data_IF_429871266222
#
_entry.id   IF_429871266222
#
_cell.length_a   1.000
_cell.length_b   1.000
_cell.length_c   1.000
_cell.angle_alpha   90.00
_cell.angle_beta   90.00
_cell.angle_gamma   90.00
#
_symmetry.space_group_name_H-M   'P 1'
#
loop_
_entity.id
_entity.type
_entity.pdbx_description
1 polymer ?
#
# COMPACT_ATOMS: atom_id res chain seq x y z
N UNK A 1 4.83 -5.18 -49.31
CA UNK A 1 4.09 -5.59 -48.86
C UNK A 1 3.48 -4.26 -47.47
N UNK A 2 2.05 -4.02 -47.13
CA UNK A 2 2.12 -2.68 -46.68
C UNK A 2 2.22 -3.55 -44.98
N UNK A 3 2.95 -3.01 -44.01
CA UNK A 3 2.88 -3.40 -42.65
C UNK A 3 1.53 -3.30 -42.17
N UNK A 4 1.61 -4.94 -41.53
CA UNK A 4 -0.37 -5.14 -41.17
C UNK A 4 0.01 -4.16 -39.77
N UNK A 5 -1.21 -3.76 -39.34
CA UNK A 5 -1.69 -3.01 -37.72
C UNK A 5 -0.57 -3.21 -36.90
N UNK A 6 -0.60 -4.55 -36.17
CA UNK A 6 0.03 -5.02 -35.68
C UNK A 6 1.66 -4.99 -35.59
N UNK A 7 2.10 -4.92 -36.61
CA UNK A 7 3.68 -4.76 -36.69
C UNK A 7 3.90 -3.17 -36.98
N UNK A 8 2.88 -2.21 -37.28
CA UNK A 8 3.18 -0.89 -37.03
C UNK A 8 3.07 -0.91 -35.19
N UNK A 9 2.62 -1.41 -34.52
CA UNK A 9 2.16 -1.41 -33.06
C UNK A 9 3.69 -1.30 -32.71
N UNK A 10 4.00 -2.97 -33.25
CA UNK A 10 4.84 -3.37 -32.32
C UNK A 10 6.08 -2.58 -32.43
N UNK A 11 6.51 -1.77 -33.95
CA UNK A 11 7.58 -0.67 -34.37
C UNK A 11 7.33 0.68 -33.69
N UNK A 12 6.12 0.58 -32.87
CA UNK A 12 5.70 2.09 -32.12
C UNK A 12 6.49 1.69 -30.97
N UNK A 13 5.96 0.35 -30.22
CA UNK A 13 6.27 0.31 -29.13
C UNK A 13 8.14 0.05 -28.85
N UNK A 14 8.74 -0.55 -29.60
CA UNK A 14 9.93 -0.61 -30.01
C UNK A 14 10.79 0.85 -29.82
N UNK A 15 10.02 1.79 -30.81
CA UNK A 15 10.49 3.14 -30.93
C UNK A 15 10.26 3.86 -29.31
N UNK A 16 8.96 3.89 -28.66
CA UNK A 16 8.91 4.00 -27.26
C UNK A 16 9.89 3.82 -26.67
N UNK A 17 10.20 2.42 -26.37
CA UNK A 17 11.01 1.72 -25.49
C UNK A 17 12.27 2.20 -25.82
N UNK A 18 12.96 2.44 -26.93
CA UNK A 18 14.23 2.98 -27.02
C UNK A 18 14.63 4.18 -27.18
N UNK A 19 13.32 5.20 -27.08
CA UNK A 19 12.93 6.74 -26.36
C UNK A 19 13.07 6.72 -24.74
N UNK A 20 12.27 5.80 -24.26
CA UNK A 20 12.23 6.25 -22.95
C UNK A 20 13.76 5.25 -22.46
N UNK A 21 14.25 4.58 -23.24
CA UNK A 21 15.76 3.85 -22.86
C UNK A 21 17.25 4.86 -22.61
N UNK A 22 16.96 5.87 -23.15
CA UNK A 22 17.52 7.14 -23.71
C UNK A 22 17.11 8.14 -22.72
N UNK A 23 15.43 8.40 -22.14
CA UNK A 23 15.28 9.26 -20.45
C UNK A 23 16.06 8.58 -19.38
N UNK A 24 16.91 8.63 -19.11
CA UNK A 24 17.52 8.45 -17.80
C UNK A 24 17.64 10.07 -16.86
N UNK A 25 16.16 10.52 -16.42
CA UNK A 25 16.56 11.58 -15.70
C UNK A 25 15.82 10.82 -14.36
N UNK A 26 16.64 10.29 -13.88
CA UNK A 26 16.66 9.76 -12.03
C UNK A 26 17.21 11.03 -11.24
N UNK A 27 16.66 11.50 -10.16
CA UNK A 27 16.60 12.57 -8.94
C UNK A 27 18.00 12.80 -8.72
N UNK A 28 18.88 11.81 -8.62
CA UNK A 28 20.31 11.39 -8.58
C UNK A 28 20.97 10.80 -10.31
N UNK A 29 21.61 11.79 -10.46
CA UNK A 29 21.95 11.03 -11.58
C UNK A 29 23.51 9.86 -11.50
N UNK A 30 23.04 9.27 -10.08
CA UNK A 30 24.14 8.12 -9.79
C UNK A 30 23.42 6.70 -10.02
N UNK A 31 21.69 6.74 -10.47
CA UNK A 31 21.39 5.22 -10.68
C UNK A 31 21.81 5.49 -12.75
N UNK A 32 22.56 4.34 -12.47
CA UNK A 32 22.55 4.09 -14.38
C UNK A 32 21.94 3.35 -14.90
N UNK A 33 21.15 2.69 -14.66
CA UNK A 33 20.09 1.53 -15.18
C UNK A 33 18.91 1.94 -14.08
N UNK A 34 17.39 2.25 -15.25
CA UNK A 34 16.39 2.04 -14.90
C UNK A 34 15.92 0.99 -14.11
N UNK A 35 15.00 1.32 -13.28
CA UNK A 35 14.64 0.10 -12.24
C UNK A 35 13.94 -0.93 -12.45
N UNK A 36 13.25 -0.19 -13.39
CA UNK A 36 12.15 -1.72 -14.39
C UNK A 36 13.37 -2.65 -14.91
N UNK A 37 14.38 -2.44 -15.29
CA UNK A 37 15.70 -3.50 -15.98
C UNK A 37 16.21 -4.04 -14.71
N UNK A 38 16.86 -3.14 -13.62
CA UNK A 38 17.73 -3.64 -12.35
C UNK A 38 16.15 -5.01 -12.30
N UNK A 39 15.19 -4.49 -11.98
CA UNK A 39 14.00 -5.97 -11.31
C UNK A 39 13.09 -6.82 -12.73
N UNK A 40 13.83 -6.70 -13.80
CA UNK A 40 13.63 -7.56 -14.34
C UNK A 40 14.88 -8.68 -14.71
N UNK A 41 16.26 -8.51 -13.85
CA UNK A 41 17.04 -9.82 -13.63
C UNK A 41 17.77 -9.74 -11.88
N UNK A 42 16.15 -9.45 -11.39
CA UNK A 42 16.64 -9.55 -10.02
C UNK A 42 15.54 -9.34 -9.02
N UNK A 43 14.35 -10.40 -9.81
CA UNK A 43 12.78 -10.28 -9.10
C UNK A 43 13.08 -11.19 -8.36
N UNK A 44 13.83 -12.58 -7.70
CA UNK A 44 13.88 -13.59 -7.19
C UNK A 44 13.20 -13.18 -5.58
N UNK A 45 13.10 -11.78 -5.25
CA UNK A 45 11.89 -12.03 -4.05
C UNK A 45 10.72 -11.14 -4.51
N UNK A 46 10.18 -11.12 -6.27
CA UNK A 46 9.14 -10.17 -6.17
C UNK A 46 7.58 -10.50 -5.26
N UNK A 47 7.69 -11.95 -5.41
CA UNK A 47 6.35 -12.25 -4.45
C UNK A 47 6.04 -11.94 -2.88
N UNK A 48 7.15 -11.24 -2.54
CA UNK A 48 6.95 -10.89 -1.53
C UNK A 48 6.19 -9.43 -1.48
N UNK A 49 6.07 -8.68 -2.40
CA UNK A 49 5.44 -7.73 -2.77
C UNK A 49 3.66 -7.91 -3.38
N UNK A 50 3.68 -9.48 -4.80
CA UNK A 50 2.29 -9.94 -5.29
C UNK A 50 1.81 -10.20 -4.16
N UNK A 51 2.70 -11.44 -3.26
CA UNK A 51 0.80 -12.41 -2.76
C UNK A 51 0.88 -11.42 -1.46
N UNK A 52 0.71 -10.40 -0.97
CA UNK A 52 0.21 -10.00 -0.15
C UNK A 52 -0.75 -8.96 -0.83
N UNK A 53 -0.45 -8.28 -1.57
CA UNK A 53 -1.52 -7.81 -2.31
C UNK A 53 -3.10 -7.97 -3.04
N UNK A 54 -2.24 -9.86 -3.59
CA UNK A 54 -3.61 -10.75 -4.23
C UNK A 54 -4.16 -11.17 -2.77
N UNK A 55 -3.67 -11.33 -1.81
CA UNK A 55 -4.33 -11.44 -0.24
C UNK A 55 -5.28 -10.59 -0.25
N UNK A 56 -4.79 -9.43 0.03
CA UNK A 56 -5.92 -8.05 0.29
C UNK A 56 -6.86 -7.91 -1.01
N UNK A 57 -6.86 -8.87 -1.94
CA UNK A 57 -7.75 -8.55 -3.16
C UNK A 57 -7.48 -7.42 -3.95
N UNK A 58 -5.98 -6.98 -3.81
CA UNK A 58 -5.77 -5.94 -4.73
C UNK A 58 -4.59 -6.52 -6.16
N UNK A 59 -4.80 -6.07 -7.37
CA UNK A 59 -3.83 -6.14 -8.48
C UNK A 59 -2.45 -5.48 -7.96
N UNK A 60 -1.54 -5.81 -7.98
CA UNK A 60 0.00 -5.57 -8.02
C UNK A 60 0.69 -4.89 -9.27
N UNK A 61 0.78 -3.75 -8.38
CA UNK A 61 1.11 -2.73 -10.17
C UNK A 61 2.44 -3.84 -10.53
N UNK A 62 2.40 -3.49 -12.00
CA UNK A 62 3.68 -3.59 -13.17
C UNK A 62 4.40 -2.71 -12.94
N UNK A 63 5.72 -3.11 -13.11
CA UNK A 63 6.68 -2.48 -13.05
C UNK A 63 7.98 -2.71 -14.09
N UNK A 64 7.12 -3.66 -15.30
CA UNK A 64 8.06 -4.12 -16.33
C UNK A 64 8.44 -2.75 -17.64
N UNK A 65 8.01 -1.69 -17.45
CA UNK A 65 8.36 -0.67 -17.97
C UNK A 65 8.86 0.72 -17.54
N UNK A 66 9.56 1.33 -18.38
CA UNK A 66 10.10 2.63 -17.19
C UNK A 66 9.00 3.84 -17.07
N UNK A 67 7.69 3.89 -17.30
CA UNK A 67 7.15 4.48 -17.33
C UNK A 67 6.84 5.88 -16.21
N UNK A 68 6.70 7.08 -16.15
CA UNK A 68 6.24 7.44 -14.85
C UNK A 68 5.17 7.20 -14.23
N UNK A 69 5.10 8.41 -13.02
CA UNK A 69 3.90 7.87 -12.30
C UNK A 69 2.72 8.34 -12.79
N UNK A 70 1.59 7.92 -12.51
CA UNK A 70 0.11 8.28 -13.23
C UNK A 70 -1.11 7.97 -12.22
N UNK A 71 -1.89 8.46 -11.99
CA UNK A 71 -3.13 7.75 -10.93
C UNK A 71 -3.86 6.71 -12.04
N UNK A 72 -4.56 6.41 -11.06
CA UNK A 72 -5.20 5.25 -11.74
C UNK A 72 -6.75 5.75 -12.58
N UNK A 73 -6.80 6.79 -12.06
CA UNK A 73 -8.06 7.65 -12.28
C UNK A 73 -7.94 8.83 -12.91
N UNK A 74 -6.20 8.91 -13.11
CA UNK A 74 -6.37 10.15 -14.22
C UNK A 74 -6.57 11.85 -13.58
N UNK A 75 -7.32 11.44 -12.11
CA UNK A 75 -7.68 12.82 -11.36
C UNK A 75 -6.54 13.34 -10.41
N UNK A 76 -5.48 12.57 -10.32
CA UNK A 76 -4.03 13.56 -9.67
C UNK A 76 -3.35 14.13 -10.55
N UNK A 77 -2.99 15.28 -10.18
CA UNK A 77 -2.69 16.28 -11.06
C UNK A 77 -0.97 16.11 -11.18
N UNK A 78 -0.03 15.97 -12.32
CA UNK A 78 0.97 15.39 -12.82
C UNK A 78 2.05 16.43 -11.63
N UNK A 79 1.71 17.47 -10.45
CA UNK A 79 2.30 17.80 -10.01
C UNK A 79 2.85 17.22 -8.23
N UNK A 80 1.75 16.32 -8.37
CA UNK A 80 1.71 15.57 -7.06
C UNK A 80 3.16 14.69 -7.73
N UNK A 81 3.52 14.44 -8.57
CA UNK A 81 4.79 13.64 -8.82
C UNK A 81 5.89 14.15 -8.96
N UNK A 82 5.85 15.64 -8.72
CA UNK A 82 7.28 15.86 -8.91
C UNK A 82 8.14 15.69 -8.23
N UNK A 83 9.68 15.53 -9.31
CA UNK A 83 11.30 14.88 -8.50
C UNK A 83 10.96 13.33 -8.37
N UNK A 84 10.35 12.52 -8.67
CA UNK A 84 9.39 11.02 -9.53
C UNK A 84 8.92 10.96 -10.28
N UNK A 85 10.02 10.21 -10.94
CA UNK A 85 10.19 9.88 -12.24
C UNK A 85 10.62 8.35 -12.80
N UNK A 86 9.78 7.77 -13.82
CA UNK A 86 10.35 5.94 -14.58
C UNK A 86 9.21 5.39 -13.24
N UNK A 87 9.85 4.30 -13.74
CA UNK A 87 9.67 2.76 -12.65
C UNK A 87 10.31 3.39 -11.17
N UNK A 88 11.01 3.58 -10.90
CA UNK A 88 11.73 4.12 -9.29
C UNK A 88 10.98 4.87 -8.87
N UNK A 89 10.44 6.32 -9.41
CA UNK A 89 9.54 6.86 -8.90
C UNK A 89 8.13 5.99 -8.89
N UNK A 90 7.57 5.41 -9.64
CA UNK A 90 6.12 4.46 -9.73
C UNK A 90 6.37 3.74 -8.31
N UNK A 91 7.45 2.95 -8.13
CA UNK A 91 7.75 2.22 -6.93
C UNK A 91 7.52 3.16 -5.41
N UNK A 92 8.41 3.87 -5.53
CA UNK A 92 8.18 4.69 -4.10
C UNK A 92 7.49 5.46 -3.85
N UNK A 93 6.67 5.84 -4.93
CA UNK A 93 4.72 6.49 -4.84
C UNK A 93 4.05 5.43 -4.41
N UNK A 94 4.34 3.95 -4.75
CA UNK A 94 3.08 3.05 -4.44
C UNK A 94 3.72 2.46 -3.03
N UNK A 95 5.09 2.62 -2.34
CA UNK A 95 5.16 2.00 -1.61
C UNK A 95 4.72 3.32 -0.34
N UNK A 96 4.65 4.51 -0.50
CA UNK A 96 4.35 5.95 0.58
C UNK A 96 2.61 5.36 0.01
N UNK A 97 1.92 5.53 -0.62
CA UNK A 97 0.68 5.54 -1.10
C UNK A 97 -0.27 3.72 -0.11
N UNK A 98 0.78 3.09 -0.51
CA UNK A 98 0.41 1.58 0.66
C UNK A 98 0.25 1.94 1.97
N UNK A 99 1.70 2.70 3.07
CA UNK A 99 1.42 2.84 3.90
C UNK A 99 0.29 3.90 4.25
N UNK A 100 -0.10 4.96 3.64
CA UNK A 100 -0.97 5.56 4.12
C UNK A 100 -2.28 4.99 3.91
N UNK A 101 -2.82 4.09 2.81
CA UNK A 101 -3.86 3.81 2.58
C UNK A 101 -4.25 2.43 4.24
N UNK A 102 -2.88 1.74 4.29
CA UNK A 102 -2.93 1.05 5.69
C UNK A 102 -3.28 1.84 6.70
N UNK A 103 -2.56 2.74 7.06
CA UNK A 103 -2.59 3.52 8.11
C UNK A 103 -4.30 4.32 8.28
N UNK A 104 -4.64 4.91 7.27
CA UNK A 104 -5.87 5.33 7.25
C UNK A 104 -6.99 3.98 7.71
N UNK A 105 -6.79 3.13 6.54
CA UNK A 105 -7.78 1.69 6.95
C UNK A 105 -7.71 1.32 8.78
N UNK A 106 -6.46 1.45 9.05
CA UNK A 106 -6.05 0.57 10.55
C UNK A 106 -7.37 2.02 11.56
N UNK A 107 -6.71 3.27 10.91
CA UNK A 107 -7.79 4.33 11.94
C UNK A 107 -8.93 3.77 11.72
N UNK A 108 -9.57 3.52 10.62
CA UNK A 108 -11.16 3.30 10.51
C UNK A 108 -11.82 1.96 11.54
N UNK A 109 -11.08 1.01 11.05
CA UNK A 109 -10.93 -0.45 11.73
C UNK A 109 -11.04 0.01 13.21
N UNK A 110 -10.06 0.65 13.51
CA UNK A 110 -9.60 0.41 15.15
C UNK A 110 -11.14 1.54 15.70
N UNK A 111 -11.38 2.43 15.07
CA UNK A 111 -12.76 3.26 15.76
C UNK A 111 -13.43 2.27 15.24
N UNK A 112 -14.51 1.84 14.59
CA UNK A 112 -15.01 0.81 14.34
C UNK A 112 -15.32 -0.06 15.37
N UNK A 113 -14.19 -0.74 15.51
CA UNK A 113 -14.02 -1.60 16.77
C UNK A 113 -14.13 -1.00 18.29
N UNK A 114 -13.27 0.31 18.27
CA UNK A 114 -13.67 0.86 19.98
C UNK A 114 -15.08 1.09 20.02
N UNK A 115 -15.93 1.52 19.24
CA UNK A 115 -17.38 2.09 19.03
C UNK A 115 -17.91 0.87 19.70
N UNK A 116 -17.80 -0.10 18.98
CA UNK A 116 -18.91 -1.80 19.01
C UNK A 116 -18.33 -1.80 20.51
N UNK A 117 -16.88 -1.79 20.87
CA UNK A 117 -16.49 -2.86 22.09
C UNK A 117 -17.32 -1.44 23.11
N UNK A 118 -17.21 -0.25 22.84
CA UNK A 118 -17.36 0.64 23.82
C UNK A 118 -19.39 0.34 24.67
N UNK A 119 -19.82 0.58 23.35
CA UNK A 119 -21.78 0.25 23.43
C UNK A 119 -21.60 -0.94 23.96
N UNK A 120 -20.98 -2.46 23.75
CA UNK A 120 -21.26 -3.56 24.33
C UNK A 120 -21.03 -3.56 25.93
N UNK A 121 -19.63 -2.97 26.43
CA UNK A 121 -19.64 -2.42 27.58
C UNK A 121 -20.87 -2.05 28.25
N UNK A 122 -21.49 -0.54 27.95
CA UNK A 122 -22.24 0.09 28.42
C UNK A 122 -23.38 -0.68 28.42
N UNK A 123 -23.69 -1.15 27.33
CA UNK A 123 -25.04 -2.28 27.90
C UNK A 123 -25.08 -3.30 28.93
N UNK A 124 -23.79 -3.86 29.03
CA UNK A 124 -23.45 -4.63 30.40
C UNK A 124 -23.60 -3.85 31.58
N UNK A 125 -22.94 -2.58 31.73
CA UNK A 125 -23.11 -1.76 32.99
C UNK A 125 -24.88 -1.53 33.43
N UNK A 126 -25.21 -1.52 32.33
CA UNK A 126 -27.08 -1.52 32.88
C UNK A 126 -27.95 -2.54 33.35
N UNK A 127 -27.33 -4.01 32.76
CA UNK A 127 -27.75 -4.91 33.06
C UNK A 127 -27.50 -5.52 34.46
N UNK A 128 -29.22 -5.89 34.64
CA UNK A 128 -29.38 -6.44 35.90
C UNK A 128 -28.65 -7.69 36.60
N UNK A 129 -27.87 -8.08 37.19
CA UNK A 129 -27.18 -9.30 37.57
C UNK A 129 -27.52 -10.24 38.67
N UNK A 130 -28.70 -10.24 39.07
CA UNK A 130 -29.47 -10.74 40.37
C UNK A 130 -29.11 -11.99 40.46
N UNK A 131 -28.99 -12.92 39.41
CA UNK A 131 -28.29 -14.34 39.18
C UNK A 131 -26.54 -14.83 39.85
N UNK A 132 -26.64 -15.03 40.83
CA UNK A 132 -25.12 -15.61 40.92
C UNK A 132 -24.12 -16.20 40.01
N UNK A 133 -24.68 -16.81 39.58
CA UNK A 133 -23.94 -17.85 38.20
C UNK A 133 -23.92 -16.95 36.97
N UNK A 134 -24.69 -16.15 36.75
CA UNK A 134 -25.34 -15.15 35.18
C UNK A 134 -24.11 -14.22 35.85
N UNK A 135 -24.08 -13.22 36.66
CA UNK A 135 -23.07 -12.52 37.21
C UNK A 135 -21.54 -12.79 37.59
N UNK A 136 -20.63 -14.18 37.70
CA UNK A 136 -19.94 -14.17 37.46
C UNK A 136 -19.07 -14.04 35.99
N UNK A 137 -19.87 -14.50 34.75
CA UNK A 137 -19.67 -14.95 33.80
C UNK A 137 -19.43 -13.38 32.92
N UNK A 138 -20.93 -12.61 33.19
CA UNK A 138 -21.29 -11.05 32.96
C UNK A 138 -19.55 -10.46 33.36
N UNK A 139 -19.01 -10.55 34.45
CA UNK A 139 -18.27 -9.46 35.52
C UNK A 139 -17.12 -10.15 33.95
N UNK A 140 -16.41 -11.86 33.79
CA UNK A 140 -15.15 -12.34 32.77
C UNK A 140 -15.70 -11.36 31.57
N UNK A 141 -16.93 -11.34 30.92
CA UNK A 141 -16.71 -10.67 29.68
C UNK A 141 -16.68 -9.31 29.89
N UNK A 142 -17.11 -8.76 30.78
CA UNK A 142 -16.74 -6.84 30.89
C UNK A 142 -15.26 -6.96 30.93
N UNK A 143 -14.80 -7.85 31.91
CA UNK A 143 -13.10 -7.53 32.21
C UNK A 143 -12.57 -7.51 30.38
N UNK A 144 -12.84 -8.71 29.98
CA UNK A 144 -12.40 -8.95 28.55
C UNK A 144 -12.56 -7.75 27.62
N UNK A 145 -13.86 -7.48 27.52
CA UNK A 145 -14.01 -6.31 26.72
C UNK A 145 -13.59 -5.16 26.90
N UNK A 146 -13.52 -4.62 27.84
CA UNK A 146 -12.77 -3.78 28.57
C UNK A 146 -10.89 -3.93 28.09
N UNK A 147 -10.14 -4.75 28.27
CA UNK A 147 -8.91 -4.80 28.36
C UNK A 147 -8.65 -5.16 26.42
N UNK A 148 -9.55 -5.33 25.84
CA UNK A 148 -9.56 -5.76 24.49
C UNK A 148 -9.52 -4.42 23.75
N UNK A 149 -10.53 -3.14 24.59
CA UNK A 149 -10.56 -2.22 23.80
C UNK A 149 -9.13 -1.15 24.64
N UNK A 150 -9.10 -1.64 25.70
CA UNK A 150 -7.84 -0.54 26.20
C UNK A 150 -6.91 -1.26 25.55
N UNK A 151 -6.94 -2.39 24.77
CA UNK A 151 -5.30 -2.87 23.81
C UNK A 151 -5.80 -2.01 22.47
N UNK A 152 -6.63 -1.30 22.06
CA UNK A 152 -6.57 -0.72 20.97
C UNK A 152 -6.27 0.67 21.05
N UNK A 153 -5.64 1.47 22.47
CA UNK A 153 -5.10 2.29 22.22
C UNK A 153 -3.58 2.27 21.98
N UNK A 154 -2.87 1.11 21.88
CA UNK A 154 -1.42 1.27 21.39
C UNK A 154 -1.91 1.00 19.86
N UNK A 155 -0.36 1.36 19.46
CA UNK A 155 0.05 1.56 18.04
C UNK A 155 1.01 0.60 17.61
N UNK A 156 0.73 -0.21 16.51
CA UNK A 156 1.47 -1.17 15.42
C UNK A 156 2.76 -0.93 15.13
N UNK A 157 3.87 -0.97 15.02
CA UNK A 157 4.80 -0.49 14.37
C UNK A 157 5.57 -1.16 13.43
N UNK A 158 5.83 -0.99 12.63
CA UNK A 158 6.13 -1.90 11.36
C UNK A 158 7.44 -0.95 10.41
N UNK A 159 8.95 -1.87 10.58
CA UNK A 159 9.97 -1.76 9.92
C UNK A 159 9.98 -1.86 9.30
N UNK A 160 10.57 -0.59 8.19
CA UNK A 160 10.95 -0.85 6.50
C UNK A 160 12.16 -0.35 6.38
N UNK A 161 13.44 -1.14 5.46
CA UNK A 161 14.25 -0.76 4.53
C UNK A 161 14.36 0.55 4.39
N UNK A 162 15.03 1.37 4.64
CA UNK A 162 14.95 2.53 3.70
C UNK A 162 15.47 2.62 2.29
N UNK A 163 14.21 3.42 1.53
CA UNK A 163 14.18 3.09 -0.02
C UNK A 163 14.16 4.63 -0.59
N UNK A 164 14.22 6.07 0.06
CA UNK A 164 14.72 6.93 -0.03
C UNK A 164 16.01 7.03 -0.14
N UNK A 165 16.72 8.07 -1.35
CA UNK A 165 18.12 8.60 -0.91
C UNK A 165 18.18 9.78 -0.93
N UNK A 166 17.60 10.58 0.16
CA UNK A 166 18.15 11.95 0.08
C UNK A 166 16.40 12.43 0.03
N UNK A 167 15.98 13.55 1.14
CA UNK A 167 14.95 14.77 1.44
C UNK A 167 15.26 15.59 1.86
N UNK A 168 16.65 16.30 1.62
CA UNK A 168 16.39 17.62 2.39
C UNK A 168 15.57 18.59 1.24
#
# INVERSE_FOLDING_TARGET
>A
MALTPTEKQRRYRERLKKSRALATDTTSGDFRRPFSQWLASNDENWDGFVLPLDIAGMVAPEFAEDGDPVSASGEVIPQTYRGRQGSLGRAEITIEMLLEAARAMAEHVNAYKRDELGARIEEMEGADFTDPAAKKDALADFVRLTMARDRLDKQVRYTLPEWKVGDE
#
